data_IF_131735605466
#
_entry.id   IF_131735605466
#
_cell.length_a   1.000
_cell.length_b   1.000
_cell.length_c   1.000
_cell.angle_alpha   90.00
_cell.angle_beta   90.00
_cell.angle_gamma   90.00
#
_symmetry.space_group_name_H-M   'P 1'
#
loop_
_entity.id
_entity.type
_entity.pdbx_description
1 polymer ?
#
# COMPACT_ATOMS: atom_id res chain seq x y z
N UNK A 1 -18.79 2.80 -21.59
CA UNK A 1 -17.71 3.15 -20.37
C UNK A 1 -18.80 3.94 -19.62
N UNK A 2 -19.39 5.12 -19.84
CA UNK A 2 -19.52 5.96 -18.47
C UNK A 2 -20.92 5.27 -17.83
N UNK A 3 -21.19 4.37 -18.48
CA UNK A 3 -22.62 4.02 -17.71
C UNK A 3 -22.12 2.71 -16.31
N UNK A 4 -21.26 2.16 -16.81
CA UNK A 4 -20.40 1.42 -15.88
C UNK A 4 -19.83 1.54 -14.50
N UNK A 5 -19.36 2.94 -14.64
CA UNK A 5 -18.29 3.97 -14.12
C UNK A 5 -19.47 4.51 -12.39
N UNK A 6 -20.62 4.31 -13.77
CA UNK A 6 -22.12 5.06 -12.32
C UNK A 6 -22.98 3.90 -11.79
N UNK A 7 -22.84 3.42 -11.91
CA UNK A 7 -23.20 1.54 -11.52
C UNK A 7 -22.53 1.15 -10.60
N UNK A 8 -21.32 1.45 -11.05
CA UNK A 8 -20.35 0.88 -9.87
C UNK A 8 -20.03 2.21 -8.60
N UNK A 9 -19.96 3.30 -9.01
CA UNK A 9 -20.39 4.39 -7.45
C UNK A 9 -21.86 4.49 -7.14
N UNK A 10 -22.72 3.65 -7.72
CA UNK A 10 -24.39 3.72 -7.14
C UNK A 10 -23.69 2.41 -6.37
N UNK A 11 -23.31 1.60 -5.92
CA UNK A 11 -23.17 0.29 -5.41
C UNK A 11 -22.05 0.34 -4.25
N UNK A 12 -21.17 1.20 -4.69
CA UNK A 12 -20.42 1.92 -3.37
C UNK A 12 -21.10 3.03 -2.62
N UNK A 13 -21.74 3.63 -2.94
CA UNK A 13 -22.72 4.79 -1.93
C UNK A 13 -23.77 3.82 -1.51
N UNK A 14 -24.44 2.45 -1.88
CA UNK A 14 -25.57 1.88 -1.35
C UNK A 14 -24.63 1.10 -0.61
N UNK A 15 -23.77 0.37 -0.07
CA UNK A 15 -23.09 -1.08 0.45
C UNK A 15 -21.93 -0.08 1.26
N UNK A 16 -21.12 0.84 1.00
CA UNK A 16 -20.07 1.42 1.53
C UNK A 16 -18.92 0.18 0.99
N UNK A 17 -19.00 -0.65 0.65
CA UNK A 17 -18.05 -2.00 0.23
C UNK A 17 -17.52 -1.89 -1.15
N UNK A 18 -16.16 -1.75 -0.65
CA UNK A 18 -14.70 -1.62 -1.84
C UNK A 18 -14.01 -2.92 -2.09
N UNK A 19 -13.93 -3.42 -3.00
CA UNK A 19 -12.69 -4.66 -3.16
C UNK A 19 -11.47 -4.05 -3.00
N UNK A 20 -10.86 -4.41 -2.28
CA UNK A 20 -9.25 -4.21 -1.92
C UNK A 20 -8.39 -4.44 -3.53
N UNK A 21 -7.83 -2.96 -3.46
CA UNK A 21 -6.99 -2.98 -4.65
C UNK A 21 -5.48 -3.48 -4.18
N UNK A 22 -5.03 -4.23 -5.10
CA UNK A 22 -3.46 -4.75 -4.66
C UNK A 22 -2.70 -4.02 -5.79
N UNK A 23 -1.71 -3.40 -4.91
CA UNK A 23 -0.79 -2.69 -6.35
C UNK A 23 0.38 -3.17 -5.82
N UNK A 24 1.31 -3.55 -6.72
CA UNK A 24 2.47 -4.40 -7.04
C UNK A 24 3.99 -3.11 -7.48
N UNK A 25 4.26 -2.93 -6.29
CA UNK A 25 5.22 -1.42 -6.29
C UNK A 25 6.76 -1.57 -7.00
N UNK A 26 7.25 -3.25 -7.35
CA UNK A 26 8.12 -3.31 -7.17
C UNK A 26 9.19 -3.64 -6.36
N UNK A 27 10.28 -4.02 -6.69
CA UNK A 27 11.75 -3.99 -5.97
C UNK A 27 12.28 -2.84 -6.27
N UNK A 28 12.78 -2.25 -4.99
CA UNK A 28 13.47 -0.92 -4.63
C UNK A 28 15.49 -1.37 -4.57
N UNK A 29 15.69 -0.40 -5.41
CA UNK A 29 17.40 -0.65 -5.37
C UNK A 29 17.95 -0.14 -4.79
N UNK A 30 19.07 0.16 -4.35
CA UNK A 30 19.62 0.61 -3.64
C UNK A 30 20.73 1.86 -4.25
N UNK A 31 21.23 1.12 -5.84
CA UNK A 31 21.67 2.10 -6.69
C UNK A 31 20.59 2.65 -7.49
N UNK A 32 19.58 2.91 -7.32
CA UNK A 32 17.98 3.86 -8.05
C UNK A 32 17.92 5.32 -6.68
N UNK A 33 18.93 5.65 -6.05
CA UNK A 33 18.90 6.46 -5.11
C UNK A 33 20.29 7.01 -4.42
N UNK A 34 21.46 5.74 -4.51
CA UNK A 34 22.71 6.28 -4.10
C UNK A 34 23.65 6.02 -5.54
N UNK A 35 24.57 6.90 -5.15
CA UNK A 35 25.58 7.69 -4.19
C UNK A 35 24.65 8.54 -3.73
N UNK A 36 25.16 9.26 -2.36
CA UNK A 36 24.60 10.48 -1.94
C UNK A 36 25.22 10.69 -0.73
N UNK A 37 26.23 12.40 -0.81
CA UNK A 37 27.01 12.32 0.38
C UNK A 37 25.97 12.81 1.57
N UNK A 38 26.30 12.37 3.05
CA UNK A 38 25.66 13.24 4.46
C UNK A 38 26.05 14.33 4.54
N UNK A 39 25.92 15.35 5.06
CA UNK A 39 26.39 16.41 5.66
C UNK A 39 27.99 16.29 5.67
N UNK A 40 28.51 15.36 6.80
CA UNK A 40 29.54 15.14 6.99
C UNK A 40 30.61 14.35 5.82
N UNK A 41 30.19 14.74 4.55
CA UNK A 41 30.76 13.87 3.07
C UNK A 41 30.64 12.44 3.59
N UNK A 42 30.37 11.81 4.32
CA UNK A 42 30.57 10.13 4.66
C UNK A 42 28.97 9.99 3.46
N UNK A 43 29.15 8.88 2.79
CA UNK A 43 28.44 8.23 2.27
C UNK A 43 27.03 7.74 2.35
N UNK A 44 26.19 8.04 2.16
CA UNK A 44 24.58 7.47 3.01
C UNK A 44 24.73 6.25 2.49
N UNK A 45 23.54 5.54 3.47
CA UNK A 45 23.48 4.28 2.89
C UNK A 45 22.02 3.84 3.42
N UNK A 46 21.57 3.65 2.44
CA UNK A 46 19.61 3.61 2.66
C UNK A 46 19.56 2.27 3.82
N UNK A 47 18.84 2.44 4.94
CA UNK A 47 18.65 1.00 5.50
C UNK A 47 17.47 0.39 5.36
N UNK A 48 16.51 1.00 5.04
CA UNK A 48 15.04 1.03 5.03
C UNK A 48 14.16 1.70 3.81
N UNK A 49 13.13 1.47 3.61
CA UNK A 49 12.33 2.17 2.48
C UNK A 49 10.53 1.75 2.90
N UNK A 50 9.83 2.68 3.44
CA UNK A 50 9.09 2.57 3.32
C UNK A 50 7.83 3.52 2.81
N UNK A 51 6.86 2.77 2.25
CA UNK A 51 5.96 3.69 1.50
C UNK A 51 4.34 3.94 2.25
N UNK A 52 4.37 5.08 2.10
CA UNK A 52 2.71 5.69 2.50
C UNK A 52 1.95 6.21 1.95
N UNK A 53 0.73 5.05 1.50
CA UNK A 53 0.47 5.17 0.23
C UNK A 53 -1.33 6.46 0.62
N UNK A 54 -1.34 7.64 -0.45
CA UNK A 54 -2.33 8.40 0.23
C UNK A 54 -3.45 7.91 -0.55
N UNK A 55 -4.48 7.42 0.19
CA UNK A 55 -5.80 6.89 -0.37
C UNK A 55 -6.51 8.12 0.29
N UNK A 56 -7.79 8.60 -1.16
CA UNK A 56 -8.69 9.79 -0.82
C UNK A 56 -9.81 8.98 -1.05
N UNK A 57 -11.28 9.84 -1.08
CA UNK A 57 -12.56 9.46 -0.78
C UNK A 57 -12.59 9.50 -3.01
N UNK A 58 -13.48 7.92 -2.80
CA UNK A 58 -14.31 7.50 -2.31
C UNK A 58 -13.46 6.65 -1.22
N UNK A 59 -14.15 6.16 0.07
CA UNK A 59 -13.82 5.05 1.06
C UNK A 59 -12.95 3.74 0.13
N UNK A 60 -11.86 3.97 -0.16
CA UNK A 60 -10.64 3.15 -0.23
C UNK A 60 -9.72 1.50 0.76
N UNK A 61 -9.56 1.09 -0.24
CA UNK A 61 -8.84 -0.05 0.33
C UNK A 61 -8.07 -0.35 -0.20
N UNK A 62 -6.48 0.00 -0.08
CA UNK A 62 -5.43 -0.52 -0.98
C UNK A 62 -4.33 -1.15 -0.41
N UNK A 63 -3.69 -2.15 -0.94
CA UNK A 63 -2.37 -2.74 -0.57
C UNK A 63 -1.46 -2.63 -1.53
N UNK A 64 -0.12 -1.90 -0.67
CA UNK A 64 1.02 -1.70 -1.56
C UNK A 64 2.01 -3.27 -1.40
N UNK A 65 2.49 -3.48 -1.99
CA UNK A 65 3.61 -4.66 -1.98
C UNK A 65 5.09 -4.08 -2.72
N UNK A 66 6.16 -4.16 -2.01
CA UNK A 66 7.44 -3.41 -2.29
C UNK A 66 8.45 -4.24 -1.70
N UNK A 67 9.80 -4.60 -2.84
CA UNK A 67 10.48 -5.73 -1.97
C UNK A 67 11.93 -4.46 -1.87
N UNK A 68 12.98 -4.48 -0.55
CA UNK A 68 14.26 -4.25 -0.55
C UNK A 68 15.09 -5.08 0.81
N UNK A 69 16.04 -5.38 0.15
CA UNK A 69 17.57 -5.48 0.25
C UNK A 69 16.83 -7.39 1.23
N UNK A 70 16.15 -8.08 -0.17
CA UNK A 70 15.58 -9.22 0.55
C UNK A 70 14.18 -9.44 1.78
N UNK A 71 13.77 -7.77 2.00
CA UNK A 71 12.69 -7.81 2.96
C UNK A 71 11.77 -7.67 1.68
N UNK A 72 10.22 -8.46 2.23
CA UNK A 72 9.29 -7.83 1.52
C UNK A 72 8.26 -7.15 2.88
N UNK A 73 7.76 -5.96 2.45
CA UNK A 73 6.88 -5.28 3.15
C UNK A 73 5.27 -4.83 1.95
N UNK A 74 4.81 -5.37 3.16
CA UNK A 74 2.96 -4.85 2.35
C UNK A 74 2.92 -3.65 3.31
N UNK A 75 1.95 -3.04 3.01
CA UNK A 75 1.74 -1.41 3.09
C UNK A 75 0.07 -1.36 3.13
N UNK A 76 -0.72 -1.33 3.92
CA UNK A 76 -2.27 -1.12 3.80
C UNK A 76 -2.72 -0.07 4.38
N UNK A 77 -3.36 0.97 2.95
CA UNK A 77 -4.04 2.70 3.44
C UNK A 77 -5.51 2.14 3.35
N UNK A 78 -6.38 2.81 4.52
CA UNK A 78 -7.65 2.81 4.43
C UNK A 78 -8.07 3.54 5.63
N UNK A 79 -9.23 3.78 4.95
CA UNK A 79 -10.53 4.98 5.89
C UNK A 79 -11.12 4.69 6.80
N UNK A 80 -10.90 4.73 7.68
CA UNK A 80 -11.71 4.18 8.89
C UNK A 80 -12.96 4.68 8.75
N UNK A 81 -14.18 4.06 9.31
CA UNK A 81 -15.42 4.13 8.89
C UNK A 81 -16.15 2.57 8.27
N UNK A 82 -15.67 2.46 7.06
CA UNK A 82 -16.39 1.25 6.51
C UNK A 82 -14.87 -0.16 6.97
N UNK A 83 -14.07 0.43 7.33
CA UNK A 83 -12.81 -0.95 8.21
C UNK A 83 -12.37 -0.13 9.58
N UNK A 84 -12.20 -1.29 10.72
CA UNK A 84 -11.28 -1.11 11.47
C UNK A 84 -9.98 -1.44 11.82
N UNK A 85 -9.45 -1.00 12.64
CA UNK A 85 -8.22 -1.48 12.83
C UNK A 85 -8.07 -2.55 12.84
N UNK A 86 -8.65 -3.26 13.51
CA UNK A 86 -8.91 -4.87 14.22
C UNK A 86 -9.11 -5.72 13.10
N UNK A 87 -9.56 -5.26 12.23
CA UNK A 87 -10.18 -6.13 10.94
C UNK A 87 -9.61 -6.08 10.09
N UNK A 88 -8.59 -4.70 9.69
CA UNK A 88 -7.57 -4.79 8.95
C UNK A 88 -6.34 -5.52 9.12
N UNK A 89 -5.84 -5.56 10.08
CA UNK A 89 -4.85 -5.92 10.33
C UNK A 89 -5.01 -7.81 10.72
N UNK A 90 -6.22 -8.35 11.32
CA UNK A 90 -6.76 -9.33 11.12
C UNK A 90 -6.49 -10.07 9.51
N UNK A 91 -6.85 -9.05 8.38
CA UNK A 91 -7.17 -9.32 7.01
C UNK A 91 -5.28 -10.02 6.89
N UNK A 92 -4.53 -8.75 7.26
CA UNK A 92 -3.18 -8.63 6.84
C UNK A 92 -2.48 -10.06 7.26
N UNK A 93 -2.78 -10.67 8.79
CA UNK A 93 -2.66 -11.74 8.98
C UNK A 93 -2.66 -12.90 8.71
N UNK A 94 -4.00 -12.59 7.89
CA UNK A 94 -4.41 -13.88 6.93
C UNK A 94 -3.56 -13.98 5.42
N UNK A 95 -3.26 -12.89 5.12
CA UNK A 95 -2.50 -12.61 3.98
C UNK A 95 -1.24 -12.88 4.07
N UNK A 96 -0.34 -12.93 5.13
CA UNK A 96 1.25 -13.27 5.75
C UNK A 96 1.06 -14.53 5.44
N UNK A 97 -0.18 -15.55 6.27
CA UNK A 97 -0.12 -17.01 6.07
C UNK A 97 -0.44 -17.22 4.50
N UNK A 98 -0.60 -16.83 3.51
CA UNK A 98 -0.58 -16.98 2.27
C UNK A 98 0.94 -16.62 0.63
N UNK A 99 1.60 -15.45 1.95
CA UNK A 99 3.01 -15.27 0.87
C UNK A 99 3.84 -16.35 1.30
N UNK A 100 4.52 -16.80 -0.07
CA UNK A 100 6.22 -17.45 0.56
C UNK A 100 7.00 -16.93 1.29
#
# INVERSE_FOLDING_TARGET
MVHIFYAMMQGYETTGQKNPVFSFIGIFREEDFLPLAGTDARPLCLCDVCLFPCICWPYGFLMCLSTFRDAMTIVAAYEEGPYSRETVERFLNYMDGYLP
#
